data_IF_150236321122
#
_entry.id   IF_150236321122
#
_cell.length_a   1.000
_cell.length_b   1.000
_cell.length_c   1.000
_cell.angle_alpha   90.00
_cell.angle_beta   90.00
_cell.angle_gamma   90.00
#
_symmetry.space_group_name_H-M   'P 1'
#
loop_
_entity.id
_entity.type
_entity.pdbx_description
1 polymer ?
#
# COMPACT_ATOMS: atom_id res chain seq x y z
N UNK A 1 28.88 -10.06 0.07
CA UNK A 1 29.16 -9.89 1.59
C UNK A 1 27.94 -11.59 2.09
N UNK A 2 29.37 -12.15 2.14
CA UNK A 2 28.82 -13.58 2.85
C UNK A 2 29.46 -13.81 3.85
N UNK A 3 29.27 -14.26 5.07
CA UNK A 3 29.22 -14.54 6.30
C UNK A 3 30.74 -15.48 5.93
N UNK A 4 31.43 -15.81 7.49
CA UNK A 4 32.35 -17.45 7.78
C UNK A 4 31.66 -18.46 7.37
N UNK A 5 30.20 -18.39 7.59
CA UNK A 5 29.07 -19.76 7.98
C UNK A 5 28.54 -19.57 6.50
N UNK A 6 28.94 -19.30 5.04
CA UNK A 6 28.33 -19.46 3.71
C UNK A 6 27.32 -18.44 3.59
N UNK A 7 26.45 -17.55 4.96
CA UNK A 7 25.26 -17.27 4.90
C UNK A 7 24.91 -15.85 3.83
N UNK A 8 24.34 -15.17 3.49
CA UNK A 8 24.01 -13.93 2.91
C UNK A 8 24.16 -12.71 4.00
N UNK A 9 24.75 -11.56 4.13
CA UNK A 9 24.75 -10.29 5.24
C UNK A 9 23.55 -9.74 4.92
N UNK A 10 22.60 -10.08 5.49
CA UNK A 10 21.62 -8.76 5.57
C UNK A 10 21.45 -7.57 4.89
N UNK A 11 20.80 -7.37 4.27
CA UNK A 11 20.92 -5.94 3.22
C UNK A 11 22.31 -5.57 2.73
N UNK A 12 22.48 -6.43 2.17
CA UNK A 12 23.90 -6.28 1.71
C UNK A 12 23.99 -5.52 0.21
N UNK A 13 23.29 -5.72 -0.65
CA UNK A 13 23.33 -4.40 -1.25
C UNK A 13 23.14 -2.85 -0.71
N UNK A 14 22.54 -2.74 0.17
CA UNK A 14 22.04 -1.44 0.72
C UNK A 14 23.88 -1.06 1.02
N UNK A 15 24.43 -1.75 2.06
CA UNK A 15 25.53 -1.56 2.60
C UNK A 15 26.84 -1.39 1.60
N UNK A 16 26.44 -2.11 0.80
CA UNK A 16 27.79 -1.65 -0.58
C UNK A 16 27.26 -0.41 -0.96
N UNK A 17 26.03 0.33 -0.98
CA UNK A 17 26.06 1.59 -1.61
C UNK A 17 26.03 2.58 -0.60
N UNK A 18 25.73 2.24 0.71
CA UNK A 18 26.30 2.81 2.18
C UNK A 18 27.99 2.93 2.41
N UNK A 19 28.99 2.26 1.92
CA UNK A 19 30.15 2.37 1.95
C UNK A 19 30.71 2.88 0.58
N UNK A 20 30.37 3.09 -0.60
CA UNK A 20 30.63 3.56 -1.61
C UNK A 20 30.12 5.25 -1.13
N UNK A 21 29.09 5.35 -0.71
CA UNK A 21 29.00 6.97 -0.49
C UNK A 21 29.30 7.40 0.42
N UNK A 22 30.08 6.94 1.51
CA UNK A 22 31.18 7.25 2.28
C UNK A 22 31.72 7.83 2.11
N UNK A 23 32.78 7.86 1.10
CA UNK A 23 33.95 7.98 0.27
C UNK A 23 33.35 9.60 -0.81
N UNK A 24 32.70 9.83 -1.29
CA UNK A 24 32.03 10.85 -1.80
C UNK A 24 32.47 12.42 -1.23
N UNK A 25 32.25 12.26 -0.08
CA UNK A 25 32.97 13.40 1.13
C UNK A 25 34.46 14.04 1.50
N UNK A 26 34.59 14.62 1.07
CA UNK A 26 36.17 14.82 1.16
C UNK A 26 36.35 14.55 2.82
N UNK A 27 35.35 14.85 3.61
CA UNK A 27 35.52 14.56 5.44
C UNK A 27 34.01 14.57 5.47
N UNK A 28 34.25 13.41 6.54
CA UNK A 28 32.74 13.35 6.97
C UNK A 28 32.69 12.88 8.70
N UNK A 29 31.95 13.08 9.36
CA UNK A 29 31.44 12.62 10.44
C UNK A 29 30.21 11.90 10.62
N UNK A 30 30.09 10.87 11.58
CA UNK A 30 28.55 10.13 12.06
C UNK A 30 28.33 10.39 13.09
N UNK A 31 27.76 10.66 13.29
CA UNK A 31 27.12 10.85 15.03
C UNK A 31 25.79 10.25 15.19
N UNK A 32 25.46 9.04 16.50
CA UNK A 32 24.26 8.83 16.84
C UNK A 32 23.65 9.57 17.82
N UNK A 33 22.24 9.86 17.39
CA UNK A 33 22.23 10.94 18.89
C UNK A 33 20.78 9.71 18.98
N UNK A 34 20.81 10.00 20.14
CA UNK A 34 19.47 8.64 20.61
C UNK A 34 18.16 9.80 20.55
N UNK A 35 17.18 8.44 20.29
CA UNK A 35 15.73 8.58 19.62
C UNK A 35 15.02 9.31 20.65
N UNK A 36 13.97 9.95 20.42
CA UNK A 36 12.50 10.58 21.54
C UNK A 36 13.40 11.59 22.56
N UNK A 37 14.71 11.82 22.56
CA UNK A 37 15.17 13.17 23.73
C UNK A 37 14.05 14.68 23.41
N UNK A 38 14.20 14.82 24.57
CA UNK A 38 13.07 16.18 25.18
C UNK A 38 13.47 17.18 25.13
N UNK A 39 13.61 18.73 24.41
CA UNK A 39 13.94 19.82 24.66
C UNK A 39 14.15 20.43 23.25
N UNK A 40 14.73 21.49 23.17
CA UNK A 40 14.57 22.10 21.92
C UNK A 40 16.16 22.73 21.33
N UNK A 41 16.63 21.85 21.74
CA UNK A 41 18.30 21.70 20.94
C UNK A 41 18.54 21.72 19.77
N UNK A 42 19.04 21.61 18.60
CA UNK A 42 19.07 22.23 17.13
C UNK A 42 19.57 20.55 16.87
N UNK A 43 20.35 19.99 17.36
CA UNK A 43 20.67 18.43 17.59
C UNK A 43 19.02 17.46 17.97
N UNK A 44 18.26 17.88 18.62
CA UNK A 44 17.37 17.29 18.74
C UNK A 44 15.73 17.63 17.89
N UNK A 45 15.81 19.09 17.57
CA UNK A 45 15.03 19.31 16.46
C UNK A 45 15.08 18.81 15.16
N UNK A 46 16.39 18.37 14.76
CA UNK A 46 16.72 18.06 13.52
C UNK A 46 16.63 16.42 13.49
N UNK A 47 16.86 16.00 14.32
CA UNK A 47 16.67 14.23 14.48
C UNK A 47 14.91 14.08 14.53
N UNK A 48 13.93 14.94 15.27
CA UNK A 48 12.45 14.89 14.89
C UNK A 48 12.38 14.90 13.39
N UNK A 49 12.57 16.27 12.74
CA UNK A 49 12.53 16.59 11.69
C UNK A 49 12.55 15.33 10.25
N UNK A 50 14.22 15.15 10.84
CA UNK A 50 14.36 13.79 9.65
C UNK A 50 13.12 12.14 10.02
N UNK A 51 12.58 11.99 11.22
CA UNK A 51 12.33 11.04 11.74
C UNK A 51 10.07 11.39 10.67
N UNK A 52 9.86 12.71 11.46
CA UNK A 52 8.64 12.91 10.25
C UNK A 52 9.02 12.85 9.17
N UNK A 53 9.83 13.69 8.52
CA UNK A 53 10.36 12.85 7.12
C UNK A 53 9.96 11.75 6.67
N UNK A 54 10.61 10.73 7.20
CA UNK A 54 10.99 9.56 7.09
C UNK A 54 8.94 8.70 6.90
N UNK A 55 8.69 9.02 8.29
CA UNK A 55 7.34 8.67 8.39
C UNK A 55 6.21 9.14 7.45
N UNK A 56 6.63 10.72 6.85
CA UNK A 56 5.78 10.86 5.79
C UNK A 56 5.91 10.41 4.20
N UNK A 57 7.46 9.88 4.05
CA UNK A 57 7.52 9.54 3.35
C UNK A 57 7.40 7.78 2.95
N UNK A 58 7.30 7.21 4.05
CA UNK A 58 6.53 5.67 3.86
C UNK A 58 5.23 5.69 3.93
N UNK A 59 4.10 6.89 3.90
CA UNK A 59 2.82 6.38 3.84
C UNK A 59 2.28 7.15 2.54
N UNK A 60 3.70 7.88 1.89
CA UNK A 60 3.64 7.74 0.20
C UNK A 60 3.33 6.42 -0.61
N UNK A 61 2.23 6.50 -0.97
CA UNK A 61 2.31 4.80 -1.84
C UNK A 61 3.66 5.18 -3.35
N UNK A 62 4.44 4.09 -3.06
CA UNK A 62 5.42 4.13 -4.63
C UNK A 62 4.64 4.22 -5.28
N UNK A 63 5.06 5.98 -5.98
CA UNK A 63 4.89 6.28 -7.15
C UNK A 63 5.71 5.90 -8.20
N UNK A 64 5.93 4.49 -8.20
CA UNK A 64 6.07 3.97 -10.14
C UNK A 64 6.11 5.33 -10.90
N UNK A 65 6.95 5.74 -11.45
CA UNK A 65 6.75 6.59 -12.43
C UNK A 65 7.22 5.89 -13.35
N UNK A 66 6.22 4.95 -13.99
CA UNK A 66 6.23 4.18 -14.82
C UNK A 66 4.57 3.27 -15.07
N UNK A 67 3.61 4.06 -14.98
CA UNK A 67 2.37 3.59 -15.44
C UNK A 67 1.15 5.13 -15.34
N UNK A 68 1.59 6.31 -15.84
CA UNK A 68 1.11 7.47 -16.12
C UNK A 68 0.84 7.67 -17.38
N UNK A 69 0.98 6.55 -18.22
CA UNK A 69 0.15 6.83 -19.65
C UNK A 69 -0.27 4.89 -19.77
N UNK A 70 -1.96 4.16 -19.12
CA UNK A 70 -3.42 4.83 -19.72
C UNK A 70 -4.23 4.37 -19.18
N UNK A 71 -4.73 6.03 -18.42
CA UNK A 71 -5.76 6.36 -17.59
C UNK A 71 -6.69 6.67 -19.04
N UNK A 72 -7.11 5.71 -20.52
CA UNK A 72 -8.32 6.36 -20.87
C UNK A 72 -8.89 5.67 -19.99
N UNK A 73 -10.29 6.67 -19.68
CA UNK A 73 -11.48 6.41 -19.22
C UNK A 73 -12.04 5.42 -20.54
N UNK A 74 -11.66 4.26 -20.09
CA UNK A 74 -12.87 3.30 -21.06
C UNK A 74 -14.27 3.37 -20.66
N UNK A 75 -14.95 3.65 -21.50
CA UNK A 75 -16.68 4.05 -21.19
C UNK A 75 -17.64 2.42 -20.91
N UNK A 76 -16.64 1.85 -20.83
CA UNK A 76 -17.37 0.36 -20.48
C UNK A 76 -17.70 0.27 -19.18
N UNK A 77 -19.01 0.48 -18.73
CA UNK A 77 -19.70 -0.16 -17.41
C UNK A 77 -18.75 -1.56 -17.31
N UNK A 78 -17.82 -1.76 -16.27
CA UNK A 78 -17.51 -2.70 -15.84
C UNK A 78 -19.14 -4.01 -15.08
N UNK A 79 -19.87 -4.81 -16.31
CA UNK A 79 -20.62 -5.58 -15.15
C UNK A 79 -19.87 -6.55 -14.58
N UNK A 80 -20.13 -5.88 -13.26
CA UNK A 80 -19.88 -7.34 -12.57
C UNK A 80 -20.45 -8.20 -12.77
N UNK A 81 -19.69 -9.30 -13.55
CA UNK A 81 -20.44 -10.92 -13.69
C UNK A 81 -20.09 -11.63 -11.92
N UNK A 82 -21.21 -11.95 -11.64
CA UNK A 82 -20.81 -12.93 -10.80
C UNK A 82 -20.35 -14.42 -11.42
N UNK A 83 -19.77 -15.47 -10.62
CA UNK A 83 -19.15 -16.59 -10.67
C UNK A 83 -20.42 -17.53 -10.53
N UNK A 84 -20.47 -18.40 -11.15
CA UNK A 84 -21.67 -19.72 -11.18
C UNK A 84 -21.69 -19.93 -9.78
N UNK A 85 -20.82 -20.46 -9.20
CA UNK A 85 -20.48 -20.79 -7.79
C UNK A 85 -21.00 -20.12 -6.68
N UNK A 86 -21.08 -18.28 -7.13
CA UNK A 86 -21.43 -17.26 -6.07
C UNK A 86 -22.68 -17.35 -6.57
N UNK A 87 -23.48 -17.27 -7.70
CA UNK A 87 -24.54 -17.55 -7.74
C UNK A 87 -25.61 -19.10 -7.35
N UNK A 88 -24.78 -20.19 -6.98
CA UNK A 88 -25.78 -21.20 -6.84
C UNK A 88 -25.79 -20.75 -5.37
N UNK A 89 -24.65 -20.41 -4.80
CA UNK A 89 -24.75 -19.95 -3.22
C UNK A 89 -25.71 -19.01 -2.96
N UNK A 90 -25.97 -17.50 -3.84
CA UNK A 90 -27.12 -17.22 -3.10
C UNK A 90 -28.48 -17.94 -3.20
N UNK A 91 -28.13 -18.71 -4.48
CA UNK A 91 -29.65 -19.17 -4.28
C UNK A 91 -30.47 -20.28 -3.42
N UNK A 92 -29.57 -21.34 -3.13
CA UNK A 92 -29.24 -21.68 -1.67
C UNK A 92 -29.34 -20.96 -0.76
N UNK A 93 -29.14 -19.33 -0.36
CA UNK A 93 -29.77 -18.56 0.98
C UNK A 93 -30.65 -18.01 0.58
N UNK A 94 -31.38 -18.48 -0.79
CA UNK A 94 -32.87 -17.87 -0.80
C UNK A 94 -32.47 -16.39 -1.64
N UNK A 95 -31.64 -15.80 -2.33
CA UNK A 95 -31.58 -14.84 -2.91
C UNK A 95 -32.18 -14.50 -4.05
N UNK A 96 -33.10 -13.16 -4.11
CA UNK A 96 -34.01 -12.98 -5.50
C UNK A 96 -33.06 -12.17 -6.43
N UNK A 97 -33.84 -12.14 -7.14
CA UNK A 97 -33.32 -11.18 -8.59
C UNK A 97 -34.41 -10.53 -8.56
N UNK A 98 -34.08 -8.88 -8.70
CA UNK A 98 -34.61 -8.14 -8.53
C UNK A 98 -35.11 -8.10 -10.19
N UNK A 99 -36.35 -7.03 -10.53
CA UNK A 99 -36.53 -6.41 -11.73
C UNK A 99 -35.72 -5.82 -12.38
N UNK A 100 -34.65 -4.85 -11.89
CA UNK A 100 -33.46 -3.85 -12.05
C UNK A 100 -32.56 -4.82 -12.03
N UNK A 101 -32.03 -6.13 -12.02
CA UNK A 101 -31.32 -6.42 -12.01
C UNK A 101 -30.44 -7.25 -10.96
N UNK A 102 -30.48 -6.65 -10.34
CA UNK A 102 -29.87 -6.60 -8.49
C UNK A 102 -30.45 -8.20 -7.67
N UNK A 103 -28.96 -8.65 -7.12
CA UNK A 103 -29.76 -9.87 -6.37
C UNK A 103 -29.40 -9.52 -4.82
N UNK A 104 -30.70 -9.53 -4.33
CA UNK A 104 -30.83 -9.72 -2.88
C UNK A 104 -31.07 -10.60 -1.93
N UNK A 105 -30.77 -10.28 -0.83
CA UNK A 105 -30.73 -11.74 0.14
C UNK A 105 -31.93 -11.69 1.16
N UNK A 106 -32.50 -12.88 1.71
CA UNK A 106 -33.73 -12.45 2.38
C UNK A 106 -33.80 -11.65 3.53
N UNK A 107 -33.00 -11.24 3.92
CA UNK A 107 -32.15 -10.35 4.55
C UNK A 107 -32.41 -8.79 4.39
N UNK A 108 -32.78 -8.24 2.60
CA UNK A 108 -33.19 -7.18 2.54
C UNK A 108 -31.45 -6.84 2.44
N UNK A 109 -30.51 -7.06 2.26
CA UNK A 109 -29.41 -7.09 1.82
C UNK A 109 -28.69 -7.12 0.68
N UNK A 110 -28.09 -6.38 -0.34
CA UNK A 110 -27.35 -6.21 -1.81
C UNK A 110 -26.73 -7.49 -1.81
N UNK A 111 -26.96 -8.18 -2.69
CA UNK A 111 -25.69 -9.28 -3.00
C UNK A 111 -24.49 -8.80 -3.86
N UNK A 112 -23.59 -8.59 -3.85
CA UNK A 112 -22.25 -7.85 -4.57
C UNK A 112 -21.42 -9.42 -5.14
N UNK A 113 -21.09 -9.64 -6.41
CA UNK A 113 -20.28 -10.33 -6.87
C UNK A 113 -18.82 -9.85 -6.01
N UNK A 114 -17.92 -11.14 -5.58
CA UNK A 114 -16.58 -10.98 -5.22
C UNK A 114 -15.64 -9.97 -6.19
N UNK A 115 -15.83 -10.27 -6.97
CA UNK A 115 -15.41 -8.94 -8.35
C UNK A 115 -15.64 -7.58 -8.04
N UNK A 116 -16.87 -7.09 -7.92
CA UNK A 116 -17.46 -6.02 -7.25
C UNK A 116 -16.84 -5.32 -5.78
N UNK A 117 -16.51 -6.42 -4.74
CA UNK A 117 -16.05 -6.01 -3.56
C UNK A 117 -14.88 -4.95 -3.72
N UNK A 118 -13.59 -5.06 -3.96
CA UNK A 118 -12.64 -4.32 -4.05
C UNK A 118 -13.25 -2.57 -4.72
N UNK A 119 -13.71 -2.36 -5.91
CA UNK A 119 -13.77 -1.30 -6.54
C UNK A 119 -14.98 -0.80 -5.36
N UNK A 120 -16.05 -1.51 -4.97
CA UNK A 120 -16.97 -0.61 -3.73
C UNK A 120 -16.33 -0.12 -2.75
N UNK A 121 -15.57 -0.80 -2.20
CA UNK A 121 -14.26 -0.73 -1.06
C UNK A 121 -13.82 0.20 -1.06
N UNK A 122 -12.89 0.49 -1.90
CA UNK A 122 -12.12 1.45 -2.88
C UNK A 122 -13.24 3.17 -2.96
N UNK A 123 -14.29 2.79 -3.87
CA UNK A 123 -15.29 4.07 -3.95
C UNK A 123 -15.68 5.01 -2.36
N UNK A 124 -15.97 3.57 -1.85
CA UNK A 124 -16.44 4.20 -0.08
C UNK A 124 -15.19 4.81 0.50
N UNK A 125 -14.40 4.30 0.62
CA UNK A 125 -13.41 4.92 1.18
C UNK A 125 -12.61 6.62 0.50
N UNK A 126 -12.83 6.70 -0.54
CA UNK A 126 -12.65 7.74 -0.98
C UNK A 126 -13.77 8.92 -0.83
N UNK A 127 -15.01 8.63 -0.27
CA UNK A 127 -16.04 9.36 0.12
C UNK A 127 -16.34 9.28 1.02
N UNK A 128 -15.48 9.01 2.28
CA UNK A 128 -15.42 9.48 3.60
C UNK A 128 -13.95 10.20 4.18
#
# INVERSE_FOLDING_TARGET
FITSSGTKVAHGPLILKLLEAIHLPSVIAIIHIQAHQKGNDPTVCGNRLADTASKTASLQPFVVHQMALMSSPSPIPITFIPELSELSRWEDIGAIKTPEGEWKLPDGRRALPRAALRPALLKLHQET
#
